data_IF_439905012976
#
_entry.id   IF_439905012976
#
_cell.length_a   1.000
_cell.length_b   1.000
_cell.length_c   1.000
_cell.angle_alpha   90.00
_cell.angle_beta   90.00
_cell.angle_gamma   90.00
#
_symmetry.space_group_name_H-M   'P 1'
#
loop_
_entity.id
_entity.type
_entity.pdbx_description
1 polymer ?
#
# COMPACT_ATOMS: atom_id res chain seq x y z
N UNK A 1 -5.72 7.22 -4.14
CA UNK A 1 -6.47 8.39 -3.91
C UNK A 1 -7.06 9.56 -3.97
N UNK A 2 -5.87 10.28 -3.73
CA UNK A 2 -5.55 12.00 -3.80
C UNK A 2 -6.84 12.31 -5.35
N UNK A 3 -5.60 12.10 -6.33
CA UNK A 3 -6.20 12.11 -7.94
C UNK A 3 -7.50 11.72 -8.29
N UNK A 4 -7.90 10.56 -7.45
CA UNK A 4 -9.76 9.76 -7.69
C UNK A 4 -10.65 11.33 -6.83
N UNK A 5 -9.90 11.52 -5.35
CA UNK A 5 -10.85 12.61 -4.98
C UNK A 5 -10.97 14.24 -5.56
N UNK A 6 -9.64 14.75 -6.41
CA UNK A 6 -9.52 15.34 -7.35
C UNK A 6 -10.38 15.17 -8.96
N UNK A 7 -11.04 14.20 -8.79
CA UNK A 7 -11.68 13.56 -10.14
C UNK A 7 -10.89 13.30 -11.06
N UNK A 8 -9.81 12.92 -10.96
CA UNK A 8 -9.34 12.47 -12.36
C UNK A 8 -9.31 10.76 -12.34
N UNK A 9 -9.55 10.43 -13.43
CA UNK A 9 -9.76 8.99 -13.72
C UNK A 9 -8.55 7.91 -12.86
N UNK A 10 -9.14 6.66 -12.36
CA UNK A 10 -8.23 5.66 -11.66
C UNK A 10 -7.02 5.63 -12.90
N UNK A 11 -7.44 5.33 -13.90
CA UNK A 11 -7.27 4.14 -15.19
C UNK A 11 -5.97 5.59 -15.65
N UNK A 12 -6.48 6.19 -16.18
CA UNK A 12 -5.75 8.00 -16.68
C UNK A 12 -4.35 8.38 -15.96
N UNK A 13 -4.83 8.06 -14.36
CA UNK A 13 -3.67 8.87 -13.69
C UNK A 13 -2.51 7.11 -13.48
N UNK A 14 -2.99 6.02 -13.36
CA UNK A 14 -1.96 4.80 -13.45
C UNK A 14 -0.94 4.94 -14.49
N UNK A 15 -1.90 5.43 -15.70
CA UNK A 15 -1.18 5.25 -17.04
C UNK A 15 -0.17 6.30 -17.10
N UNK A 16 -0.64 7.89 -16.60
CA UNK A 16 -0.21 8.62 -16.52
C UNK A 16 1.48 8.51 -15.21
N UNK A 17 1.38 7.91 -14.32
CA UNK A 17 2.56 6.98 -13.17
C UNK A 17 3.43 6.12 -14.13
N UNK A 18 2.92 5.01 -14.81
CA UNK A 18 3.92 4.17 -15.18
C UNK A 18 4.21 4.79 -16.27
N UNK A 19 3.77 5.79 -17.20
CA UNK A 19 4.84 6.29 -18.40
C UNK A 19 5.85 7.40 -17.65
N UNK A 20 5.65 7.28 -16.39
CA UNK A 20 6.72 8.75 -15.80
C UNK A 20 7.53 8.20 -15.13
N UNK A 21 8.07 9.14 -14.42
CA UNK A 21 9.21 8.55 -12.98
C UNK A 21 8.90 7.80 -11.73
N UNK A 22 7.23 7.76 -11.85
CA UNK A 22 6.97 7.16 -10.83
C UNK A 22 7.12 5.86 -10.72
N UNK A 23 7.04 5.00 -11.79
CA UNK A 23 6.62 3.87 -12.00
C UNK A 23 7.52 3.12 -11.28
N UNK A 24 6.56 2.23 -10.61
CA UNK A 24 7.53 0.91 -10.02
C UNK A 24 6.41 -0.52 -9.75
N UNK A 25 6.72 -1.34 -9.16
CA UNK A 25 6.44 -2.75 -9.10
C UNK A 25 4.75 -2.67 -8.64
N UNK A 26 4.67 -1.82 -7.51
CA UNK A 26 3.66 -1.36 -7.08
C UNK A 26 2.36 -0.65 -7.80
N UNK A 27 2.93 0.14 -8.85
CA UNK A 27 2.21 1.06 -9.52
C UNK A 27 1.77 0.16 -11.13
N UNK A 28 2.59 -0.49 -11.47
CA UNK A 28 2.66 -1.81 -12.40
C UNK A 28 1.89 -2.83 -12.33
N UNK A 29 2.22 -3.88 -11.17
CA UNK A 29 2.00 -5.03 -11.43
C UNK A 29 1.08 -4.92 -10.04
N UNK A 30 1.23 -4.32 -8.94
CA UNK A 30 0.93 -4.81 -7.47
C UNK A 30 -0.26 -3.64 -7.09
N UNK A 31 -0.99 -2.89 -8.24
CA UNK A 31 -1.74 -1.92 -8.01
C UNK A 31 -2.66 -2.44 -7.31
N UNK A 32 -2.92 -1.10 -6.38
CA UNK A 32 -3.75 -1.63 -5.56
C UNK A 32 -5.35 -1.08 -5.59
N UNK A 33 -5.65 -0.11 -6.51
CA UNK A 33 -6.71 0.61 -6.56
C UNK A 33 -7.48 -0.80 -7.93
N UNK A 34 -8.66 -0.76 -6.97
CA UNK A 34 -9.51 -2.16 -7.33
C UNK A 34 -9.94 -2.30 -9.13
N UNK A 35 -10.25 -1.14 -9.49
CA UNK A 35 -10.83 -0.53 -10.93
C UNK A 35 -9.55 -0.66 -11.40
N UNK A 36 -8.32 -0.28 -11.49
CA UNK A 36 -7.30 -0.06 -12.16
C UNK A 36 -6.70 -1.23 -13.04
N UNK A 37 -6.58 -1.26 -14.15
CA UNK A 37 -6.05 -2.29 -14.93
C UNK A 37 -4.47 -2.65 -14.53
N UNK A 38 -3.72 -2.96 -14.45
CA UNK A 38 -2.24 -3.77 -14.22
C UNK A 38 -1.78 -4.82 -14.54
N UNK A 39 -1.48 -4.21 -16.05
CA UNK A 39 -0.47 -5.49 -16.63
C UNK A 39 -1.61 -6.58 -16.97
N UNK A 40 -1.32 -7.58 -16.87
CA UNK A 40 -1.85 -9.00 -17.37
C UNK A 40 -2.23 -9.53 -16.20
N UNK A 41 -1.58 -8.96 -14.92
CA UNK A 41 -1.97 -9.87 -14.18
C UNK A 41 -3.43 -9.58 -13.23
N UNK A 42 -3.84 -10.36 -12.40
CA UNK A 42 -4.76 -9.53 -11.58
C UNK A 42 -4.25 -9.55 -9.70
N UNK A 43 -4.39 -8.24 -9.51
CA UNK A 43 -3.26 -7.84 -8.60
C UNK A 43 -4.46 -8.37 -7.35
N UNK A 44 -4.20 -8.51 -5.98
CA UNK A 44 -5.06 -9.04 -5.03
C UNK A 44 -6.00 -7.36 -4.84
N UNK A 45 -5.76 -6.39 -4.94
CA UNK A 45 -6.67 -5.32 -4.91
C UNK A 45 -8.07 -5.44 -5.58
N UNK A 46 -7.78 -6.65 -6.86
CA UNK A 46 -9.81 -7.12 -7.88
C UNK A 46 -9.74 -7.87 -6.87
N UNK A 47 -9.94 -8.61 -6.47
CA UNK A 47 -9.69 -9.63 -5.28
C UNK A 47 -10.44 -9.28 -3.93
N UNK A 48 -10.60 -8.28 -4.02
CA UNK A 48 -11.27 -7.76 -2.11
C UNK A 48 -9.72 -8.07 -1.18
N UNK A 49 -8.58 -7.67 -1.86
CA UNK A 49 -6.67 -7.70 -0.83
C UNK A 49 -6.78 -9.01 -0.42
N UNK A 50 -7.74 -10.18 -0.78
CA UNK A 50 -7.66 -11.88 -0.36
C UNK A 50 -6.40 -12.18 -0.69
N UNK A 51 -5.51 -12.62 -0.23
CA UNK A 51 -4.12 -13.72 -0.30
C UNK A 51 -3.66 -12.77 -0.47
N UNK A 52 -2.17 -13.12 -1.44
CA UNK A 52 -1.07 -11.93 -1.60
C UNK A 52 -0.09 -12.00 -0.55
N UNK A 53 0.70 -11.10 -0.27
CA UNK A 53 1.56 -10.88 0.93
C UNK A 53 0.24 -10.43 2.13
N UNK A 54 0.43 -10.79 3.06
CA UNK A 54 -0.29 -10.36 4.06
C UNK A 54 0.21 -9.82 5.28
N UNK A 55 -0.80 -8.55 5.55
CA UNK A 55 -0.10 -7.40 6.24
C UNK A 55 0.68 -7.35 7.34
N UNK A 56 0.22 -8.57 7.91
CA UNK A 56 0.92 -8.48 9.39
C UNK A 56 2.19 -9.53 8.60
N UNK A 57 2.71 -10.08 7.89
CA UNK A 57 3.74 -10.72 7.83
C UNK A 57 4.47 -9.23 6.94
N UNK A 58 4.50 -7.96 6.12
CA UNK A 58 4.52 -7.23 5.58
C UNK A 58 4.77 -6.16 6.50
N UNK A 59 4.13 -6.30 7.99
CA UNK A 59 4.59 -5.37 9.25
C UNK A 59 5.70 -5.74 9.93
N UNK A 60 5.77 -7.26 9.75
CA UNK A 60 7.27 -8.09 10.32
C UNK A 60 8.31 -7.82 9.89
N UNK A 61 8.18 -7.81 8.21
CA UNK A 61 9.83 -7.77 7.80
C UNK A 61 10.19 -6.25 7.94
N UNK A 62 8.91 -5.08 7.81
CA UNK A 62 9.16 -3.91 8.24
C UNK A 62 10.29 -3.78 9.66
N UNK A 63 9.69 -4.24 10.62
CA UNK A 63 9.57 -4.49 11.87
C UNK A 63 11.06 -4.49 12.10
N UNK A 64 11.43 -5.59 11.38
CA UNK A 64 12.71 -6.13 11.48
C UNK A 64 13.74 -5.98 10.50
N UNK A 65 13.45 -4.54 9.64
CA UNK A 65 14.24 -3.58 8.84
C UNK A 65 14.37 -2.60 9.96
N UNK A 66 13.33 -1.89 10.72
CA UNK A 66 13.84 -0.77 11.51
C UNK A 66 14.96 -0.83 12.45
N UNK A 67 14.60 -1.99 12.86
CA UNK A 67 15.25 -3.08 13.97
C UNK A 67 16.79 -2.65 13.44
N UNK A 68 17.20 -3.90 12.60
CA UNK A 68 18.56 -3.71 11.67
C UNK A 68 19.26 -2.30 11.44
N UNK A 69 18.18 -1.23 11.23
CA UNK A 69 18.64 0.05 10.60
C UNK A 69 18.96 0.70 11.51
N UNK A 70 19.05 0.38 13.13
CA UNK A 70 18.92 1.41 14.34
C UNK A 70 20.51 0.29 15.37
N UNK A 71 20.41 -0.99 15.13
CA UNK A 71 21.81 -1.78 15.08
C UNK A 71 22.52 -1.12 14.23
N UNK A 72 22.71 -0.93 13.24
CA UNK A 72 23.46 -0.32 12.01
C UNK A 72 24.02 1.13 12.43
N UNK A 73 23.32 1.85 12.70
CA UNK A 73 23.16 3.26 12.73
C UNK A 73 22.98 3.58 11.16
N UNK A 74 21.69 3.28 11.01
CA UNK A 74 21.39 3.78 9.76
C UNK A 74 20.02 4.57 9.97
N UNK A 75 20.05 6.01 9.42
CA UNK A 75 18.73 6.58 9.22
C UNK A 75 17.75 5.99 8.45
N UNK A 76 16.82 5.59 9.02
CA UNK A 76 15.54 5.24 7.87
C UNK A 76 14.47 5.84 8.48
N UNK A 77 14.69 7.40 7.98
CA UNK A 77 13.24 8.25 8.28
C UNK A 77 11.81 7.61 7.76
N UNK A 78 11.71 7.39 6.40
CA UNK A 78 10.39 6.95 5.27
C UNK A 78 10.12 5.41 5.91
N UNK A 79 11.15 4.08 6.24
CA UNK A 79 10.43 3.09 6.92
C UNK A 79 10.06 2.99 7.92
N UNK A 80 10.72 4.19 9.05
CA UNK A 80 9.69 4.06 10.07
C UNK A 80 8.52 4.36 10.34
N UNK A 81 8.25 5.49 9.55
CA UNK A 81 6.75 6.24 9.17
C UNK A 81 6.15 4.79 8.36
N UNK A 82 6.57 4.19 7.69
CA UNK A 82 5.68 2.96 7.31
C UNK A 82 5.53 2.00 7.71
N UNK A 83 6.78 1.56 9.21
CA UNK A 83 6.33 0.48 9.89
C UNK A 83 5.51 0.92 10.68
N UNK A 84 5.49 2.45 11.14
CA UNK A 84 4.50 2.47 12.27
C UNK A 84 2.83 2.53 11.72
N UNK A 85 2.47 2.55 10.14
CA UNK A 85 1.18 2.77 9.93
C UNK A 85 0.99 1.41 9.30
N UNK A 86 2.00 0.58 8.97
CA UNK A 86 1.39 -0.99 9.33
C UNK A 86 1.72 -1.76 10.23
N UNK A 87 2.18 -1.50 11.42
CA UNK A 87 1.73 -2.12 13.02
C UNK A 87 0.05 -1.35 13.25
N UNK A 88 -0.43 -0.74 12.73
CA UNK A 88 -1.62 -0.19 12.73
C UNK A 88 -2.63 -1.21 12.08
N UNK A 89 -2.18 -0.92 11.10
CA UNK A 89 -3.08 -2.27 10.28
C UNK A 89 -2.73 -3.74 10.80
N UNK A 90 -1.51 -4.01 10.99
CA UNK A 90 -1.10 -5.52 11.27
C UNK A 90 -2.11 -5.80 12.59
N UNK A 91 -2.19 -4.73 13.23
CA UNK A 91 -3.18 -5.41 14.96
C UNK A 91 -4.79 -5.07 14.29
N UNK A 92 -5.09 -4.61 12.75
CA UNK A 92 -6.66 -4.77 12.65
C UNK A 92 -7.35 -6.23 12.49
N UNK A 93 -8.22 -6.75 12.90
CA UNK A 93 -9.11 -7.56 12.42
C UNK A 93 -9.56 -7.79 11.52
N UNK A 94 -9.77 -6.57 10.78
CA UNK A 94 -10.15 -6.01 9.31
C UNK A 94 -8.94 -6.61 7.97
N UNK A 95 -8.14 -5.29 8.47
CA UNK A 95 -6.87 -5.70 7.73
C UNK A 95 -5.78 -6.42 7.26
N UNK A 96 -5.47 -6.91 8.76
CA UNK A 96 -3.92 -7.45 9.12
C UNK A 96 -3.33 -9.03 8.21
N UNK A 97 -4.87 -9.80 7.89
CA UNK A 97 -5.22 -10.62 7.46
C UNK A 97 -5.06 -10.47 5.24
N UNK A 98 -5.33 -9.05 5.16
CA UNK A 98 -5.43 -8.75 3.71
C UNK A 98 -3.77 -8.35 3.00
N UNK A 99 -4.38 -9.07 1.90
CA UNK A 99 -2.54 -8.55 0.82
C UNK A 99 -2.20 -6.55 1.44
N UNK A 100 -1.24 -6.82 1.74
CA UNK A 100 -0.33 -5.60 2.00
C UNK A 100 -0.95 -4.07 1.27
N UNK A 101 -1.54 -4.54 -0.05
CA UNK A 101 -1.86 -3.48 -0.52
C UNK A 101 -3.16 -2.67 -0.25
N UNK A 102 -3.85 -3.65 0.73
CA UNK A 102 -5.12 -2.92 1.35
C UNK A 102 -5.29 -1.32 2.21
N UNK A 103 -3.58 -1.27 2.61
CA UNK A 103 -3.54 -0.07 3.04
C UNK A 103 -4.15 1.11 2.46
N UNK A 104 -4.69 1.05 0.89
CA UNK A 104 -5.19 2.20 0.44
C UNK A 104 -6.30 1.88 0.70
N UNK A 105 -7.43 1.18 1.21
CA UNK A 105 -8.52 1.16 1.81
C UNK A 105 -8.63 1.57 3.23
N UNK A 106 -7.43 1.38 4.06
CA UNK A 106 -7.64 1.60 5.24
C UNK A 106 -7.43 2.96 5.79
N UNK A 107 -6.46 3.25 4.53
CA UNK A 107 -6.59 5.32 4.65
C UNK A 107 -7.59 5.65 3.78
N UNK A 108 -8.49 5.34 2.85
CA UNK A 108 -9.47 5.61 2.93
C UNK A 108 -10.52 5.83 3.83
N UNK A 109 -10.48 4.77 4.62
CA UNK A 109 -11.56 4.79 5.52
C UNK A 109 -11.44 5.83 6.50
N UNK A 110 -10.47 6.21 6.56
CA UNK A 110 -9.69 7.58 7.93
C UNK A 110 -9.82 8.66 7.21
N UNK A 111 -9.89 8.56 5.87
CA UNK A 111 -9.58 9.86 5.26
C UNK A 111 -11.39 10.41 5.07
N UNK A 112 -12.20 9.51 5.39
CA UNK A 112 -13.48 9.98 5.09
C UNK A 112 -14.33 10.17 6.63
N UNK A 113 -13.41 10.12 7.89
CA UNK A 113 -13.75 10.72 8.69
C UNK A 113 -13.75 11.95 8.76
N UNK A 114 -15.14 12.60 8.50
CA UNK A 114 -15.07 14.48 8.21
C UNK A 114 -14.08 14.85 9.85
N UNK A 115 -13.26 15.64 9.69
CA UNK A 115 -12.31 16.50 10.34
C UNK A 115 -12.90 17.71 10.51
#
# INVERSE_FOLDING_TARGET
MLGLRLGVDPQVLADIINNSTGRCWSSEINHPVPEVRAGDASPPGHQRYEGGFVTKLAHKDLALAVSAAAEANVPLAVGRCVEETYRSLAKSKEFGDRDFSVIYEALDTLGSTKV
#
